data_IF_158623980381
#
_entry.id   IF_158623980381
#
_cell.length_a   1.000
_cell.length_b   1.000
_cell.length_c   1.000
_cell.angle_alpha   90.00
_cell.angle_beta   90.00
_cell.angle_gamma   90.00
#
_symmetry.space_group_name_H-M   'P 1'
#
loop_
_entity.id
_entity.type
_entity.pdbx_description
1 polymer ?
#
# COMPACT_ATOMS: atom_id res chain seq x y z
N UNK A 1 2.60 21.89 10.15
CA UNK A 1 2.05 21.08 9.37
C UNK A 1 2.65 21.30 7.98
N UNK A 2 3.75 20.51 7.69
CA UNK A 2 4.19 20.45 6.80
C UNK A 2 2.92 20.10 5.45
N UNK A 3 3.13 21.01 4.50
CA UNK A 3 2.42 19.68 2.89
C UNK A 3 3.22 19.27 2.54
N UNK A 4 2.75 18.10 2.30
CA UNK A 4 3.68 16.65 1.35
C UNK A 4 3.26 17.06 0.20
N UNK A 5 4.22 17.74 -0.66
CA UNK A 5 4.05 18.20 -2.25
C UNK A 5 4.15 17.17 -2.75
N UNK A 6 3.61 16.26 -3.60
CA UNK A 6 4.30 15.43 -4.72
C UNK A 6 4.40 16.23 -6.02
N UNK A 7 4.83 17.32 -6.57
CA UNK A 7 5.02 18.02 -7.31
C UNK A 7 3.59 18.65 -8.03
N UNK A 8 4.11 20.16 -8.52
CA UNK A 8 2.95 21.16 -8.89
C UNK A 8 2.33 20.41 -10.44
N UNK A 9 0.94 20.30 -10.78
CA UNK A 9 0.38 19.94 -12.01
C UNK A 9 0.81 20.64 -13.72
N UNK A 10 1.75 21.38 -13.53
CA UNK A 10 2.25 22.54 -14.92
C UNK A 10 4.06 22.00 -15.00
N UNK A 11 4.49 21.19 -14.99
CA UNK A 11 5.78 21.49 -15.62
C UNK A 11 6.43 20.35 -16.73
N UNK A 12 6.27 20.38 -17.37
CA UNK A 12 6.66 19.38 -18.70
C UNK A 12 8.54 19.93 -18.33
N UNK A 13 8.67 19.38 -17.48
CA UNK A 13 10.04 20.24 -17.11
C UNK A 13 10.64 18.12 -17.48
N UNK A 14 11.44 18.67 -18.07
CA UNK A 14 13.17 17.90 -18.11
C UNK A 14 14.26 18.64 -16.99
N UNK A 15 13.43 18.28 -15.90
CA UNK A 15 14.27 17.78 -14.65
C UNK A 15 15.06 16.99 -14.56
N UNK A 16 15.83 17.61 -14.54
CA UNK A 16 17.70 16.64 -14.56
C UNK A 16 17.48 15.27 -13.05
N UNK A 17 17.03 14.18 -13.65
CA UNK A 17 16.64 12.80 -13.13
C UNK A 17 17.92 12.70 -12.06
N UNK A 18 19.41 13.49 -12.10
CA UNK A 18 20.23 13.91 -11.06
C UNK A 18 20.12 14.90 -9.58
N UNK A 19 19.05 15.73 -10.29
CA UNK A 19 18.36 16.36 -8.84
C UNK A 19 17.16 15.84 -7.99
N UNK A 20 16.68 14.58 -8.33
CA UNK A 20 15.66 13.95 -7.94
C UNK A 20 16.45 13.58 -6.53
N UNK A 21 15.63 13.60 -5.43
CA UNK A 21 15.44 13.02 -3.99
C UNK A 21 16.20 11.92 -4.26
N UNK A 22 16.85 10.84 -3.53
CA UNK A 22 17.30 9.68 -3.35
C UNK A 22 16.42 8.97 -3.04
N UNK A 23 15.54 9.11 -2.12
CA UNK A 23 14.28 8.85 -1.88
C UNK A 23 13.17 8.19 -2.62
N UNK A 24 12.96 9.70 -3.71
CA UNK A 24 12.34 9.11 -4.91
C UNK A 24 12.59 8.11 -5.57
N UNK A 25 13.83 8.15 -6.39
CA UNK A 25 14.57 6.62 -6.92
C UNK A 25 14.22 5.18 -5.84
N UNK A 26 14.82 5.31 -5.07
CA UNK A 26 13.98 4.40 -4.40
C UNK A 26 12.55 3.95 -4.17
N UNK A 27 12.16 4.96 -4.33
CA UNK A 27 10.10 4.66 -4.08
C UNK A 27 9.85 3.72 -5.43
N UNK A 28 10.23 4.81 -6.21
CA UNK A 28 10.28 4.34 -7.98
C UNK A 28 10.31 2.88 -8.16
N UNK A 29 11.95 2.12 -7.28
CA UNK A 29 12.02 0.94 -7.48
C UNK A 29 11.47 -0.17 -6.70
N UNK A 30 11.15 0.43 -5.37
CA UNK A 30 10.15 -0.42 -4.45
C UNK A 30 9.12 -0.54 -5.26
N UNK A 31 8.23 0.35 -5.88
CA UNK A 31 7.03 0.33 -6.62
C UNK A 31 7.05 -0.48 -7.20
N UNK A 32 8.11 -0.75 -8.63
CA UNK A 32 8.37 -1.41 -9.59
C UNK A 32 8.90 -3.05 -8.97
N UNK A 33 9.58 -3.20 -8.06
CA UNK A 33 9.46 -4.51 -7.35
C UNK A 33 8.48 -5.39 -6.85
N UNK A 34 7.34 -4.43 -6.17
CA UNK A 34 6.26 -4.57 -5.84
C UNK A 34 4.91 -5.39 -6.68
N UNK A 35 4.61 -4.50 -8.13
CA UNK A 35 4.43 -4.55 -9.44
C UNK A 35 4.66 -6.05 -9.72
N UNK A 36 5.83 -6.38 -10.17
CA UNK A 36 6.91 -7.07 -10.61
C UNK A 36 6.24 -8.49 -9.53
N UNK A 37 6.57 -8.71 -8.46
CA UNK A 37 5.86 -9.47 -7.66
C UNK A 37 4.72 -10.31 -8.00
N UNK A 38 4.83 -11.59 -7.54
CA UNK A 38 3.79 -12.52 -7.85
C UNK A 38 2.88 -12.25 -6.44
N UNK A 39 1.49 -12.06 -6.31
CA UNK A 39 1.13 -12.20 -5.23
C UNK A 39 -0.39 -13.37 -5.47
N UNK A 40 0.21 -14.16 -4.40
CA UNK A 40 -1.44 -15.73 -4.71
C UNK A 40 -2.06 -15.27 -3.31
N UNK A 41 -2.89 -16.50 -3.13
CA UNK A 41 -3.89 -16.18 -2.07
C UNK A 41 -2.85 -16.24 -0.62
N UNK A 42 -1.81 -17.13 -0.83
CA UNK A 42 -0.86 -16.79 0.73
C UNK A 42 -0.12 -15.88 0.97
N UNK A 43 0.04 -14.78 -0.04
CA UNK A 43 0.54 -13.20 0.30
C UNK A 43 -0.77 -12.59 1.31
N UNK A 44 -1.85 -13.10 1.27
CA UNK A 44 -3.28 -12.69 1.73
C UNK A 44 -3.30 -13.18 3.18
N UNK A 45 -2.72 -15.02 3.43
CA UNK A 45 -2.75 -15.15 4.72
C UNK A 45 -1.42 -15.23 5.64
N UNK A 46 -0.05 -14.48 4.74
CA UNK A 46 1.26 -14.23 5.72
C UNK A 46 0.81 -13.02 6.20
N UNK A 47 0.20 -11.92 5.36
CA UNK A 47 -0.49 -10.78 6.06
C UNK A 47 -1.10 -10.98 7.36
N UNK A 48 -2.21 -11.62 7.26
CA UNK A 48 -3.45 -12.22 8.04
C UNK A 48 -2.33 -12.70 9.50
N UNK A 49 -1.88 -13.55 9.11
CA UNK A 49 -1.30 -13.90 10.61
C UNK A 49 0.08 -12.94 10.97
N UNK A 50 0.69 -12.35 10.31
CA UNK A 50 1.19 -11.13 10.98
C UNK A 50 0.70 -9.92 11.51
N UNK A 51 -0.46 -9.74 11.13
CA UNK A 51 -1.78 -8.57 11.59
C UNK A 51 -1.69 -9.71 12.78
N UNK A 52 -2.16 -10.87 12.88
CA UNK A 52 -2.91 -11.31 14.56
C UNK A 52 -1.56 -11.11 15.71
N UNK A 53 -0.59 -11.66 14.86
CA UNK A 53 0.61 -11.67 15.77
C UNK A 53 0.68 -10.16 16.23
N UNK A 54 1.20 -9.27 15.89
CA UNK A 54 1.65 -8.19 15.84
C UNK A 54 0.49 -6.81 16.71
N UNK A 55 -0.79 -6.74 15.84
CA UNK A 55 -1.58 -5.97 15.72
C UNK A 55 -2.84 -6.09 16.72
N UNK A 56 -3.01 -7.79 16.73
CA UNK A 56 -4.63 -8.11 16.95
C UNK A 56 -4.38 -8.33 18.42
N UNK A 57 -4.39 -7.43 19.60
CA UNK A 57 -4.48 -7.54 20.89
C UNK A 57 -6.10 -7.80 21.29
N UNK A 58 -6.97 -7.12 20.89
CA UNK A 58 -7.87 -7.17 21.21
C UNK A 58 -8.99 -7.46 20.39
N UNK A 59 -10.28 -8.20 20.96
CA UNK A 59 -10.93 -8.92 20.09
C UNK A 59 -12.29 -8.02 18.69
N UNK A 60 -11.86 -6.77 19.03
CA UNK A 60 -12.06 -5.49 17.72
C UNK A 60 -11.54 -5.99 16.43
N UNK A 61 -9.54 -6.05 16.70
CA UNK A 61 -8.90 -6.40 16.03
C UNK A 61 -9.31 -7.16 15.37
N UNK A 62 -9.22 -8.21 15.78
CA UNK A 62 -9.72 -9.70 15.42
C UNK A 62 -10.94 -10.00 14.25
N UNK A 63 -12.04 -9.19 14.85
CA UNK A 63 -13.10 -8.81 13.82
C UNK A 63 -12.54 -8.31 12.52
N UNK A 64 -11.86 -7.02 12.99
CA UNK A 64 -11.73 -6.32 11.58
C UNK A 64 -10.93 -6.92 10.47
N UNK A 65 -9.87 -8.35 10.96
CA UNK A 65 -8.87 -8.66 10.24
C UNK A 65 -9.97 -10.04 9.52
N UNK A 66 -10.89 -10.46 10.31
CA UNK A 66 -11.83 -11.56 10.04
C UNK A 66 -12.56 -10.89 8.90
N UNK A 67 -13.17 -9.82 9.13
CA UNK A 67 -14.21 -9.08 7.96
C UNK A 67 -12.76 -8.95 6.31
N UNK A 68 -11.83 -8.45 6.96
CA UNK A 68 -11.17 -8.54 5.83
C UNK A 68 -10.84 -9.43 5.02
N UNK A 69 -10.25 -10.43 5.51
CA UNK A 69 -10.20 -11.81 5.14
C UNK A 69 -11.40 -12.50 3.94
N UNK A 70 -12.71 -12.20 4.23
CA UNK A 70 -14.25 -12.28 4.03
C UNK A 70 -14.82 -11.49 3.11
N UNK A 71 -13.95 -10.25 2.93
CA UNK A 71 -14.70 -9.39 2.36
C UNK A 71 -13.81 -8.61 1.09
N UNK A 72 -12.57 -8.80 1.50
CA UNK A 72 -11.35 -8.37 0.17
C UNK A 72 -11.66 -8.62 -0.94
N UNK A 73 -11.70 -8.07 -2.06
CA UNK A 73 -12.08 -8.32 -3.05
C UNK A 73 -10.94 -7.06 -4.10
N UNK A 74 -10.16 -7.78 -5.05
CA UNK A 74 -8.85 -7.08 -5.99
C UNK A 74 -9.71 -6.17 -6.72
N UNK A 75 -10.97 -6.91 -7.31
CA UNK A 75 -12.09 -6.08 -8.26
C UNK A 75 -12.18 -4.78 -7.56
N UNK A 76 -12.62 -4.86 -6.37
CA UNK A 76 -13.47 -3.19 -5.87
C UNK A 76 -11.94 -3.04 -4.83
N UNK A 77 -10.95 -2.78 -4.39
CA UNK A 77 -9.98 -2.14 -3.68
C UNK A 77 -9.89 -0.69 -3.61
N UNK A 78 -9.98 -0.11 -4.87
CA UNK A 78 -10.54 1.61 -4.47
C UNK A 78 -11.12 2.13 -3.87
N UNK A 79 -12.66 1.08 -4.02
CA UNK A 79 -14.03 1.90 -3.25
C UNK A 79 -14.13 0.94 -1.49
N UNK A 80 -12.88 -0.06 -1.14
CA UNK A 80 -13.08 -0.89 -0.21
C UNK A 80 -11.80 -0.28 0.84
N UNK A 81 -11.07 0.03 0.26
CA UNK A 81 -9.31 0.94 0.96
C UNK A 81 -9.71 1.81 1.92
N UNK A 82 -10.06 3.08 1.48
CA UNK A 82 -10.88 4.41 1.97
C UNK A 82 -11.58 4.07 3.41
N UNK A 83 -12.60 3.05 3.29
CA UNK A 83 -13.57 3.07 4.05
C UNK A 83 -13.10 2.02 5.35
N UNK A 84 -11.80 1.03 4.91
CA UNK A 84 -11.34 0.49 5.90
C UNK A 84 -10.09 0.65 6.98
N UNK A 85 -10.61 1.35 7.92
CA UNK A 85 -9.48 1.94 8.48
C UNK A 85 -8.58 1.66 8.78
N UNK A 86 -8.37 0.40 9.07
CA UNK A 86 -7.17 -0.47 9.55
C UNK A 86 -6.09 -0.41 8.78
N UNK A 87 -6.39 -0.95 7.59
CA UNK A 87 -5.78 -1.12 6.30
C UNK A 87 -5.11 0.03 5.52
N UNK A 88 -6.16 1.08 5.67
CA UNK A 88 -5.90 2.08 5.45
C UNK A 88 -4.83 2.80 6.23
N UNK A 89 -4.90 2.73 7.34
CA UNK A 89 -3.85 3.46 8.28
C UNK A 89 -3.03 2.58 8.41
N UNK A 90 -2.53 1.63 8.49
CA UNK A 90 -1.63 0.73 8.87
C UNK A 90 -0.20 0.90 7.04
N UNK A 91 -1.00 0.92 6.01
CA UNK A 91 -0.25 1.05 4.87
C UNK A 91 0.02 2.40 5.01
N UNK A 92 -0.68 3.12 5.33
CA UNK A 92 -0.22 4.86 4.99
C UNK A 92 0.76 5.18 5.78
N UNK A 93 0.68 4.60 7.32
CA UNK A 93 1.43 4.81 8.16
C UNK A 93 3.34 4.05 7.57
N UNK A 94 2.96 2.60 7.20
CA UNK A 94 3.55 1.93 6.79
C UNK A 94 4.76 3.07 5.62
N UNK A 95 4.08 3.22 4.64
CA UNK A 95 4.54 4.23 3.84
C UNK A 95 5.21 5.61 3.75
N UNK A 96 4.96 5.85 4.86
CA UNK A 96 5.00 7.69 6.02
C UNK A 96 6.35 7.29 6.16
N UNK A 97 6.59 6.00 6.87
CA UNK A 97 7.65 5.90 8.18
C UNK A 97 8.56 5.20 6.97
N UNK A 98 8.52 4.29 5.47
CA UNK A 98 9.28 3.62 4.94
C UNK A 98 9.46 2.09 5.16
N UNK A 99 8.23 1.92 6.34
CA UNK A 99 8.67 0.24 7.20
C UNK A 99 8.46 -0.59 5.81
N UNK A 100 9.11 -1.22 5.38
CA UNK A 100 9.51 -1.91 4.48
C UNK A 100 8.97 -3.32 4.33
N UNK A 101 8.96 -4.24 5.84
CA UNK A 101 8.10 -4.94 6.11
C UNK A 101 6.68 -5.24 5.71
N UNK A 102 5.76 -4.41 6.38
CA UNK A 102 4.40 -3.52 5.95
C UNK A 102 4.57 -3.75 4.43
N UNK A 103 5.31 -3.00 4.09
CA UNK A 103 4.75 -2.42 2.51
C UNK A 103 4.86 -3.48 1.69
N UNK A 104 5.89 -4.48 1.80
CA UNK A 104 6.24 -5.84 1.29
C UNK A 104 4.96 -7.23 1.53
N UNK A 105 4.72 -7.09 2.74
CA UNK A 105 3.57 -7.95 3.22
C UNK A 105 1.98 -7.39 2.58
N UNK A 106 1.90 -5.75 2.34
CA UNK A 106 0.42 -5.42 2.11
C UNK A 106 0.91 -5.34 0.41
N UNK A 107 2.02 -5.84 -0.55
CA UNK A 107 2.39 -5.33 -1.83
C UNK A 107 1.15 -5.81 -2.36
N UNK A 108 0.47 -6.76 -2.13
CA UNK A 108 -0.73 -7.51 -3.15
C UNK A 108 -1.70 -6.36 -3.15
N UNK A 109 -2.38 -5.91 -2.01
CA UNK A 109 -3.43 -4.72 -2.16
C UNK A 109 -2.44 -3.47 -2.45
N UNK A 110 -1.53 -3.19 -2.73
CA UNK A 110 -0.89 -2.25 -3.16
C UNK A 110 -1.02 -2.25 -4.92
N UNK A 111 -0.67 -3.42 -5.42
CA UNK A 111 -0.78 -3.34 -6.39
C UNK A 111 -1.96 -3.98 -7.02
N UNK A 112 -3.44 -4.68 -6.38
CA UNK A 112 -4.30 -4.23 -6.79
C UNK A 112 -5.02 -2.48 -6.78
N UNK A 113 -4.69 -1.82 -5.86
CA UNK A 113 -5.27 -0.46 -6.30
C UNK A 113 -3.96 0.01 -7.39
N UNK A 114 -3.38 -0.21 -7.29
CA UNK A 114 -2.39 0.21 -8.51
C UNK A 114 -2.86 0.11 -9.96
N UNK A 115 -3.43 -1.27 -9.93
CA UNK A 115 -3.97 -2.08 -11.15
C UNK A 115 -5.31 -1.22 -11.43
N UNK A 116 -5.78 -1.50 -10.81
CA UNK A 116 -7.40 -0.64 -10.55
C UNK A 116 -7.59 1.01 -10.70
N UNK A 117 -6.26 1.74 -10.27
CA UNK A 117 -6.24 2.99 -10.64
C UNK A 117 -5.64 3.19 -12.33
N UNK A 118 -5.02 1.93 -13.06
CA UNK A 118 -4.75 2.09 -14.49
C UNK A 118 -5.62 1.51 -15.33
N UNK A 119 -6.78 1.06 -14.52
CA UNK A 119 -7.97 0.83 -15.84
C UNK A 119 -8.62 2.14 -15.85
N UNK A 120 -8.62 2.69 -15.02
CA UNK A 120 -9.29 3.77 -14.72
C UNK A 120 -9.06 5.51 -15.92
N UNK A 121 -8.45 4.94 -16.02
CA UNK A 121 -7.01 6.48 -16.50
C UNK A 121 -7.19 5.95 -18.02
#
# INVERSE_FOLDING_TARGET
MVPISIIPPSSTSTTDLNQLDQSFMYTQLLKKNLLDMQYNDTAKHEFADYYRTHYAKSDNELKKLQKFEQQYDPSKVIWWYPKENFIYQLLNDALRTQNTEIIVRMGFVLRDIHLQIEHLH
#
